data_IF_982111386245
#
_entry.id   IF_982111386245
#
_cell.length_a   1.000
_cell.length_b   1.000
_cell.length_c   1.000
_cell.angle_alpha   90.00
_cell.angle_beta   90.00
_cell.angle_gamma   90.00
#
_symmetry.space_group_name_H-M   'P 1'
#
loop_
_entity.id
_entity.type
_entity.pdbx_description
1 polymer ?
#
# COMPACT_ATOMS: atom_id res chain seq x y z
N UNK A 1 -35.82 -6.68 -14.27
CA UNK A 1 -34.83 -5.75 -14.79
C UNK A 1 -33.68 -6.70 -14.82
N UNK A 2 -32.87 -6.34 -15.91
CA UNK A 2 -31.53 -7.18 -16.29
C UNK A 2 -30.59 -6.24 -16.85
N UNK A 3 -29.65 -5.92 -15.78
CA UNK A 3 -28.49 -5.45 -16.62
C UNK A 3 -27.25 -5.98 -17.50
N UNK A 4 -27.15 -6.14 -18.64
CA UNK A 4 -25.60 -6.82 -19.56
C UNK A 4 -25.68 -5.70 -20.39
N UNK A 5 -24.51 -6.28 -20.41
CA UNK A 5 -23.41 -5.15 -21.63
C UNK A 5 -23.16 -6.26 -22.81
N UNK A 6 -23.83 -6.07 -23.34
CA UNK A 6 -24.00 -7.60 -24.91
C UNK A 6 -21.97 -7.24 -25.26
N UNK A 7 -21.87 -6.17 -25.62
CA UNK A 7 -20.31 -6.12 -25.74
C UNK A 7 -19.23 -6.75 -25.18
N UNK A 8 -19.44 -7.11 -23.71
CA UNK A 8 -18.30 -8.03 -23.00
C UNK A 8 -18.21 -9.09 -22.98
N UNK A 9 -19.61 -10.17 -23.73
CA UNK A 9 -19.59 -11.64 -23.67
C UNK A 9 -18.62 -11.77 -25.17
N UNK A 10 -17.86 -12.55 -25.54
CA UNK A 10 -17.20 -13.12 -26.59
C UNK A 10 -17.81 -14.19 -27.10
N UNK A 11 -18.09 -13.94 -28.87
CA UNK A 11 -19.03 -14.77 -29.73
C UNK A 11 -20.34 -14.62 -29.67
N UNK A 12 -20.54 -15.11 -31.10
CA UNK A 12 -22.05 -14.57 -31.76
C UNK A 12 -23.27 -14.74 -31.08
N UNK A 13 -23.42 -15.37 -30.46
CA UNK A 13 -24.33 -15.85 -29.31
C UNK A 13 -24.11 -14.43 -27.78
N UNK A 14 -23.64 -13.02 -28.11
CA UNK A 14 -23.95 -12.02 -26.98
C UNK A 14 -24.93 -11.34 -27.41
N UNK A 15 -25.83 -11.60 -28.45
CA UNK A 15 -27.18 -11.02 -28.64
C UNK A 15 -28.11 -11.62 -28.38
N UNK A 16 -28.67 -11.64 -27.46
CA UNK A 16 -29.86 -12.58 -27.30
C UNK A 16 -31.35 -12.74 -28.16
N UNK A 17 -32.11 -14.13 -28.20
CA UNK A 17 -32.49 -14.41 -29.18
C UNK A 17 -33.74 -13.61 -28.88
N UNK A 18 -34.06 -13.17 -30.43
CA UNK A 18 -35.12 -11.85 -30.97
C UNK A 18 -36.40 -13.07 -30.17
N UNK A 19 -36.59 -13.40 -30.01
CA UNK A 19 -37.84 -14.83 -29.49
C UNK A 19 -37.91 -14.58 -28.06
N UNK A 20 -36.28 -14.42 -27.33
CA UNK A 20 -36.56 -14.30 -25.92
C UNK A 20 -36.71 -12.86 -25.55
N UNK A 21 -36.22 -11.61 -26.47
CA UNK A 21 -36.93 -10.45 -26.05
C UNK A 21 -38.08 -10.22 -26.39
N UNK A 22 -39.23 -10.84 -27.05
CA UNK A 22 -40.84 -11.25 -27.46
C UNK A 22 -41.21 -11.90 -26.08
N UNK A 23 -40.90 -12.73 -25.45
CA UNK A 23 -41.25 -13.52 -24.64
C UNK A 23 -41.49 -12.71 -23.24
N UNK A 24 -40.07 -12.19 -23.10
CA UNK A 24 -39.89 -11.41 -21.83
C UNK A 24 -40.58 -9.85 -21.45
N UNK A 25 -41.04 -9.60 -22.66
CA UNK A 25 -41.14 -8.25 -22.54
C UNK A 25 -42.57 -7.70 -21.60
N UNK A 26 -43.21 -8.66 -21.22
CA UNK A 26 -44.60 -7.80 -20.52
C UNK A 26 -44.40 -8.06 -18.85
N UNK A 27 -43.09 -8.33 -18.69
CA UNK A 27 -42.36 -8.85 -16.84
C UNK A 27 -40.96 -8.21 -17.20
N UNK A 28 -40.37 -7.82 -18.21
CA UNK A 28 -38.79 -7.70 -17.91
C UNK A 28 -37.92 -6.09 -18.62
N UNK A 29 -37.44 -5.75 -18.27
CA UNK A 29 -36.23 -4.77 -18.88
C UNK A 29 -34.49 -4.98 -18.78
N UNK A 30 -34.38 -5.11 -19.71
CA UNK A 30 -32.73 -5.14 -19.82
C UNK A 30 -32.30 -3.65 -20.61
N UNK A 31 -31.37 -3.57 -19.96
CA UNK A 31 -29.97 -2.28 -19.97
C UNK A 31 -28.82 -2.63 -19.96
N UNK A 32 -27.97 -1.92 -20.39
CA UNK A 32 -26.82 -1.47 -20.84
C UNK A 32 -26.05 -0.96 -19.46
N UNK A 33 -26.96 0.14 -18.70
CA UNK A 33 -26.24 0.49 -17.31
C UNK A 33 -27.96 0.86 -16.64
N UNK A 34 -27.79 1.16 -15.23
CA UNK A 34 -28.57 1.83 -14.29
C UNK A 34 -27.91 2.39 -13.38
N UNK A 35 -28.84 3.35 -12.66
CA UNK A 35 -28.43 3.71 -11.08
C UNK A 35 -28.80 2.81 -10.37
N UNK A 36 -27.95 1.80 -10.51
CA UNK A 36 -28.24 0.58 -8.92
C UNK A 36 -28.41 1.03 -8.16
N UNK A 37 -27.88 2.06 -7.37
CA UNK A 37 -28.14 2.61 -6.13
C UNK A 37 -29.38 2.94 -5.86
N UNK A 38 -30.18 3.96 -6.91
CA UNK A 38 -31.61 4.00 -6.56
C UNK A 38 -33.03 2.62 -7.35
N UNK A 39 -32.05 1.70 -8.30
CA UNK A 39 -32.97 0.75 -8.29
C UNK A 39 -33.07 0.05 -7.15
N UNK A 40 -31.89 -0.18 -6.41
CA UNK A 40 -31.78 -1.57 -5.34
C UNK A 40 -32.52 -0.98 -4.03
N UNK A 41 -32.76 0.53 -4.36
CA UNK A 41 -33.84 1.25 -3.08
C UNK A 41 -34.97 1.24 -3.71
N UNK A 42 -35.50 0.70 -4.81
CA UNK A 42 -36.95 0.99 -5.49
C UNK A 42 -37.45 -0.20 -4.57
N UNK A 43 -39.09 -0.16 -3.60
CA UNK A 43 -39.78 -1.33 -3.21
C UNK A 43 -40.26 -2.34 -4.02
N UNK A 44 -40.03 -1.86 -5.24
CA UNK A 44 -40.86 -3.49 -6.11
C UNK A 44 -39.96 -4.17 -6.88
N UNK A 45 -38.11 -4.21 -5.63
CA UNK A 45 -36.78 -5.03 -5.86
C UNK A 45 -37.28 -5.76 -4.56
N UNK A 46 -37.50 -6.86 -4.91
CA UNK A 46 -37.42 -8.23 -4.06
C UNK A 46 -36.09 -8.44 -4.01
N UNK A 47 -35.30 -8.73 -4.66
CA UNK A 47 -34.08 -9.28 -5.07
C UNK A 47 -32.93 -9.67 -5.76
N UNK A 48 -31.27 -9.28 -6.00
CA UNK A 48 -30.05 -8.49 -6.48
C UNK A 48 -29.23 -10.43 -6.34
N UNK A 49 -29.31 -10.29 -7.96
CA UNK A 49 -27.89 -11.39 -8.64
C UNK A 49 -26.88 -10.65 -9.25
N UNK A 50 -25.69 -10.85 -8.38
CA UNK A 50 -24.63 -10.40 -8.31
C UNK A 50 -23.86 -11.51 -8.03
N UNK A 51 -22.41 -10.88 -8.47
CA UNK A 51 -21.02 -11.53 -8.08
C UNK A 51 -20.21 -11.10 -7.09
N UNK A 52 -20.95 -10.75 -6.20
CA UNK A 52 -21.17 -10.18 -4.64
C UNK A 52 -19.82 -9.41 -4.44
N UNK A 53 -19.40 -8.44 -5.38
CA UNK A 53 -18.17 -7.60 -5.22
C UNK A 53 -18.36 -6.66 -4.15
N UNK A 54 -17.77 -6.03 -3.43
CA UNK A 54 -17.97 -5.70 -2.16
C UNK A 54 -18.75 -4.75 -2.01
N UNK A 55 -18.67 -3.39 -3.31
CA UNK A 55 -19.55 -2.50 -3.08
C UNK A 55 -21.04 -2.61 -3.36
N UNK A 56 -21.28 -3.78 -4.77
CA UNK A 56 -22.42 -4.05 -4.29
C UNK A 56 -23.28 -5.32 -3.28
N UNK A 57 -22.57 -5.89 -2.84
CA UNK A 57 -22.77 -6.00 -1.60
C UNK A 57 -23.16 -5.21 -0.41
N UNK A 58 -21.98 -4.08 -0.54
CA UNK A 58 -22.70 -3.08 0.50
C UNK A 58 -23.69 -2.12 0.10
N UNK A 59 -23.87 -2.10 -1.13
CA UNK A 59 -25.70 -1.30 -1.85
C UNK A 59 -26.41 -2.29 -1.51
N UNK A 60 -26.61 -3.60 -1.57
CA UNK A 60 -27.93 -4.45 -1.36
C UNK A 60 -28.34 -4.33 0.48
N UNK A 61 -26.90 -4.53 1.22
CA UNK A 61 -27.21 -4.77 2.51
C UNK A 61 -27.73 -3.33 2.73
N UNK A 62 -27.37 -2.09 2.33
CA UNK A 62 -28.06 -1.06 2.73
C UNK A 62 -29.71 0.01 2.09
N UNK A 63 -29.74 -1.62 0.93
CA UNK A 63 -30.90 -1.41 0.64
C UNK A 63 -31.96 -2.08 1.36
N UNK A 64 -31.45 -3.48 1.93
CA UNK A 64 -32.65 -4.12 2.53
C UNK A 64 -32.45 -5.39 1.83
N UNK A 65 -32.06 -5.31 0.46
CA UNK A 65 -32.56 -6.51 -0.43
C UNK A 65 -31.37 -7.79 -0.60
N UNK A 66 -32.16 -9.17 -0.12
CA UNK A 66 -31.70 -10.40 -0.56
C UNK A 66 -30.90 -10.67 -2.16
N UNK A 67 -29.74 -11.27 -1.77
CA UNK A 67 -29.00 -11.95 -2.76
C UNK A 67 -28.94 -13.02 -3.72
N UNK A 68 -28.90 -13.19 -4.79
CA UNK A 68 -28.92 -14.71 -5.10
C UNK A 68 -26.73 -14.28 -5.94
N UNK A 69 -26.03 -15.14 -5.28
CA UNK A 69 -24.77 -14.71 -5.64
C UNK A 69 -23.92 -15.70 -6.07
N UNK A 70 -22.99 -15.06 -6.88
CA UNK A 70 -22.86 -15.98 -8.23
C UNK A 70 -21.06 -15.41 -8.60
N UNK A 71 -20.15 -15.36 -7.63
CA UNK A 71 -18.98 -15.18 -7.74
C UNK A 71 -17.70 -15.41 -8.87
N UNK A 72 -17.16 -14.53 -9.38
CA UNK A 72 -15.95 -14.93 -10.34
C UNK A 72 -14.73 -14.54 -10.08
N UNK A 73 -14.08 -13.69 -8.78
CA UNK A 73 -12.62 -13.20 -9.00
C UNK A 73 -12.49 -12.35 -7.94
N UNK A 74 -11.22 -12.37 -7.15
CA UNK A 74 -10.81 -11.49 -6.07
C UNK A 74 -11.28 -11.74 -4.79
N UNK A 75 -11.98 -10.80 -4.36
CA UNK A 75 -12.73 -10.99 -3.07
C UNK A 75 -13.99 -11.71 -3.12
N UNK A 76 -14.80 -11.63 -4.05
CA UNK A 76 -16.08 -12.02 -4.55
C UNK A 76 -16.57 -13.53 -3.90
N UNK A 77 -15.30 -14.58 -3.50
CA UNK A 77 -15.56 -16.05 -2.84
C UNK A 77 -15.78 -15.68 -1.52
N UNK A 78 -14.63 -15.05 -0.83
CA UNK A 78 -14.94 -14.93 0.30
C UNK A 78 -16.11 -14.05 1.25
N UNK A 79 -16.78 -12.81 -0.07
CA UNK A 79 -18.27 -12.61 0.27
C UNK A 79 -19.09 -13.07 -0.20
N UNK A 80 -19.36 -14.30 -0.89
CA UNK A 80 -19.97 -15.20 -0.74
C UNK A 80 -20.36 -16.09 0.00
N UNK A 81 -19.21 -16.27 0.28
CA UNK A 81 -19.41 -17.09 1.69
C UNK A 81 -20.13 -16.34 3.21
N UNK A 82 -19.65 -15.20 3.52
CA UNK A 82 -20.58 -14.34 4.67
C UNK A 82 -21.81 -14.16 4.04
N UNK A 83 -22.59 -13.80 3.26
CA UNK A 83 -23.70 -13.52 2.30
C UNK A 83 -24.82 -14.76 3.06
N UNK A 84 -24.06 -16.51 2.51
CA UNK A 84 -24.56 -17.11 2.58
C UNK A 84 -24.69 -18.21 3.92
N UNK A 85 -23.86 -17.84 4.15
CA UNK A 85 -23.44 -18.38 5.93
C UNK A 85 -23.34 -17.44 7.15
N UNK A 86 -23.01 -17.01 6.78
CA UNK A 86 -22.74 -15.82 8.24
C UNK A 86 -23.77 -14.66 8.40
N UNK A 87 -24.21 -14.12 7.36
CA UNK A 87 -25.24 -13.06 7.33
C UNK A 87 -26.46 -13.47 7.08
N UNK A 88 -26.84 -14.39 6.12
CA UNK A 88 -28.07 -15.53 6.02
C UNK A 88 -28.89 -14.48 5.21
N UNK A 89 -28.18 -13.59 4.25
CA UNK A 89 -28.89 -12.71 3.21
C UNK A 89 -28.35 -13.36 2.12
N UNK A 90 -27.94 -14.41 1.41
CA UNK A 90 -27.91 -14.58 0.24
C UNK A 90 -27.89 -16.21 0.05
N UNK A 91 -28.24 -16.56 -1.54
CA UNK A 91 -27.96 -18.14 -1.67
C UNK A 91 -27.01 -18.24 -3.23
N UNK A 92 -26.06 -19.07 -3.27
CA UNK A 92 -25.21 -19.55 -4.01
C UNK A 92 -25.50 -19.92 -5.32
N UNK A 93 -25.75 -19.58 -6.20
CA UNK A 93 -25.72 -20.25 -7.68
C UNK A 93 -24.76 -21.75 -7.90
N UNK A 94 -23.44 -21.46 -7.92
CA UNK A 94 -22.06 -22.21 -7.89
C UNK A 94 -22.10 -22.40 -8.93
N UNK A 95 -21.12 -23.63 -9.32
CA UNK A 95 -20.28 -23.74 -10.23
C UNK A 95 -21.43 -24.08 -11.61
N UNK A 96 -21.87 -24.82 -11.70
CA UNK A 96 -22.62 -25.89 -12.62
C UNK A 96 -24.32 -24.83 -12.70
N UNK A 97 -24.14 -23.79 -13.52
CA UNK A 97 -25.16 -22.76 -13.49
C UNK A 97 -26.53 -23.46 -15.25
N UNK A 98 -27.22 -24.39 -14.80
CA UNK A 98 -28.24 -24.12 -15.57
C UNK A 98 -29.64 -23.36 -15.11
N UNK A 99 -30.47 -23.39 -16.23
CA UNK A 99 -31.60 -22.58 -16.80
C UNK A 99 -32.38 -23.43 -15.00
N UNK A 100 -32.95 -24.47 -15.15
CA UNK A 100 -33.70 -24.69 -14.19
C UNK A 100 -33.12 -24.57 -12.19
N UNK A 101 -31.96 -24.40 -12.19
CA UNK A 101 -31.48 -24.47 -10.88
C UNK A 101 -31.53 -22.40 -10.54
N UNK A 102 -31.15 -21.90 -11.54
CA UNK A 102 -31.69 -20.37 -11.58
C UNK A 102 -32.81 -20.06 -11.42
N UNK A 103 -34.10 -20.36 -12.35
CA UNK A 103 -35.31 -20.50 -11.85
C UNK A 103 -36.04 -20.88 -10.65
N UNK A 104 -34.96 -22.17 -9.84
CA UNK A 104 -36.10 -22.25 -8.25
C UNK A 104 -34.87 -21.39 -7.57
N UNK A 105 -33.54 -20.75 -7.70
CA UNK A 105 -33.53 -19.77 -6.80
C UNK A 105 -34.25 -18.45 -6.86
N UNK A 106 -34.44 -18.23 -8.21
CA UNK A 106 -35.46 -16.79 -8.29
C UNK A 106 -36.91 -16.84 -7.62
N UNK A 107 -37.59 -18.45 -7.88
CA UNK A 107 -38.69 -18.37 -6.96
C UNK A 107 -38.61 -18.55 -5.30
N UNK A 108 -37.73 -19.01 -5.07
CA UNK A 108 -37.33 -19.12 -3.66
C UNK A 108 -37.33 -18.26 -3.05
N UNK A 109 -36.03 -16.89 -3.84
CA UNK A 109 -35.81 -15.83 -3.11
C UNK A 109 -37.13 -14.99 -3.04
N UNK A 110 -38.01 -14.95 -4.23
CA UNK A 110 -39.10 -14.20 -4.32
C UNK A 110 -40.17 -14.54 -3.57
N UNK A 111 -40.62 -16.11 -3.43
CA UNK A 111 -41.51 -16.27 -2.96
C UNK A 111 -41.73 -17.45 -1.59
N UNK A 112 -40.50 -17.65 -1.69
CA UNK A 112 -39.99 -19.30 -0.93
C UNK A 112 -39.99 -18.94 0.72
N UNK A 113 -39.94 -19.79 1.64
CA UNK A 113 -39.67 -19.68 2.52
C UNK A 113 -38.26 -18.86 2.81
N UNK A 114 -37.09 -19.53 2.28
CA UNK A 114 -35.82 -19.00 2.92
C UNK A 114 -35.56 -17.59 2.27
N UNK A 115 -36.42 -17.04 1.38
CA UNK A 115 -36.40 -16.00 0.05
C UNK A 115 -36.59 -14.63 1.64
N UNK A 116 -38.10 -15.08 2.33
CA UNK A 116 -38.73 -14.57 3.55
C UNK A 116 -37.83 -13.89 4.66
N UNK A 117 -37.19 -15.13 5.35
CA UNK A 117 -36.13 -14.68 5.81
C UNK A 117 -34.89 -14.46 5.73
N UNK A 118 -34.45 -14.30 4.71
CA UNK A 118 -33.40 -13.99 4.15
C UNK A 118 -34.00 -11.62 3.93
N UNK A 119 -34.74 -12.01 3.60
CA UNK A 119 -35.41 -10.43 3.17
C UNK A 119 -35.77 -9.71 4.92
N UNK A 120 -36.12 -10.48 5.41
CA UNK A 120 -36.35 -10.11 7.30
C UNK A 120 -34.73 -10.09 7.97
N UNK A 121 -33.93 -10.33 7.52
CA UNK A 121 -32.55 -10.85 7.50
C UNK A 121 -31.47 -9.17 7.29
N UNK A 122 -31.96 -9.22 5.53
CA UNK A 122 -31.12 -8.10 5.12
C UNK A 122 -32.27 -6.90 5.75
N UNK A 123 -33.14 -6.65 6.29
CA UNK A 123 -33.74 -5.26 6.54
C UNK A 123 -32.93 -5.53 8.07
N UNK A 124 -32.68 -6.25 8.50
CA UNK A 124 -32.23 -6.14 9.96
C UNK A 124 -30.54 -5.48 9.40
N UNK A 125 -29.98 -6.54 8.92
CA UNK A 125 -28.57 -5.92 8.32
C UNK A 125 -28.66 -4.02 8.30
N UNK A 126 -29.88 -3.95 6.77
CA UNK A 126 -29.89 -2.03 6.94
C UNK A 126 -30.20 -1.63 8.05
N UNK A 127 -30.76 -1.93 8.70
CA UNK A 127 -30.99 -1.21 10.33
C UNK A 127 -29.60 -0.84 10.93
N UNK A 128 -28.67 -2.18 11.16
CA UNK A 128 -27.20 -2.35 11.72
C UNK A 128 -26.49 -0.98 11.08
N UNK A 129 -27.15 -1.13 9.67
CA UNK A 129 -25.77 -0.37 8.69
C UNK A 129 -25.85 1.45 9.00
N UNK A 130 -27.44 1.36 8.75
CA UNK A 130 -27.87 2.69 8.73
C UNK A 130 -27.20 3.49 10.49
N UNK A 131 -27.74 2.75 11.39
CA UNK A 131 -27.20 3.02 13.18
C UNK A 131 -25.57 3.32 12.85
N UNK A 132 -24.57 2.19 12.41
CA UNK A 132 -23.47 2.45 11.82
C UNK A 132 -22.75 3.64 11.64
N UNK A 133 -23.40 4.19 10.85
CA UNK A 133 -23.29 5.25 10.18
C UNK A 133 -24.03 6.55 10.32
N UNK A 134 -24.69 6.71 10.81
CA UNK A 134 -25.45 7.59 11.50
C UNK A 134 -24.79 8.54 12.29
N UNK A 135 -25.48 9.65 12.91
CA UNK A 135 -24.75 10.35 13.67
C UNK A 135 -24.55 10.12 15.19
N UNK A 136 -23.27 10.23 15.28
CA UNK A 136 -23.00 8.92 16.95
C UNK A 136 -23.38 7.38 16.54
N UNK A 137 -23.13 6.90 15.60
CA UNK A 137 -22.58 6.30 14.96
C UNK A 137 -21.07 5.31 15.24
N UNK A 138 -21.12 3.94 15.50
CA UNK A 138 -19.77 3.31 15.63
C UNK A 138 -18.92 3.41 14.27
N UNK A 139 -19.77 3.86 13.12
CA UNK A 139 -18.65 4.11 11.98
C UNK A 139 -18.26 5.66 11.77
N UNK A 140 -19.47 6.41 12.35
CA UNK A 140 -19.42 7.71 12.03
C UNK A 140 -18.12 7.81 13.57
N UNK A 141 -18.64 7.53 14.43
CA UNK A 141 -16.99 7.81 15.35
C UNK A 141 -15.86 7.52 15.16
N UNK A 142 -15.91 6.23 14.27
CA UNK A 142 -14.32 5.64 13.86
C UNK A 142 -13.93 7.24 12.89
N UNK A 143 -14.74 7.59 11.71
CA UNK A 143 -14.45 8.52 10.70
C UNK A 143 -14.12 9.74 11.32
N UNK A 144 -15.09 10.28 12.48
CA UNK A 144 -14.99 11.49 13.39
C UNK A 144 -13.23 11.19 13.75
N UNK A 145 -12.93 10.24 14.22
CA UNK A 145 -12.23 9.73 15.46
C UNK A 145 -10.29 9.81 14.41
N UNK A 146 -10.87 9.60 13.11
CA UNK A 146 -9.45 9.45 12.00
C UNK A 146 -9.83 10.43 11.63
N UNK A 147 -10.15 11.32 11.44
CA UNK A 147 -10.34 13.02 11.14
C UNK A 147 -9.45 14.00 12.23
N UNK A 148 -9.83 13.28 13.38
CA UNK A 148 -9.73 14.46 14.79
C UNK A 148 -8.08 13.88 15.45
N UNK A 149 -8.05 12.77 15.41
CA UNK A 149 -6.89 11.71 16.15
C UNK A 149 -5.70 12.86 15.37
N UNK A 150 -5.00 13.54 16.12
CA UNK A 150 -3.43 14.05 15.33
C UNK A 150 -2.64 12.81 15.12
N UNK A 151 -2.15 12.69 13.82
CA UNK A 151 -0.69 12.59 13.29
C UNK A 151 0.27 12.42 14.73
N UNK A 152 0.13 12.04 15.49
CA UNK A 152 1.71 12.21 16.78
C UNK A 152 2.19 10.65 17.23
N UNK A 153 3.49 11.02 16.57
CA UNK A 153 4.77 9.57 17.14
C UNK A 153 5.01 9.88 18.46
N UNK A 154 3.94 8.98 19.31
CA UNK A 154 5.10 8.83 20.64
C UNK A 154 6.29 8.03 20.74
N UNK A 155 7.23 8.30 21.68
CA UNK A 155 8.33 7.94 22.05
C UNK A 155 8.11 7.12 23.29
N UNK A 156 8.18 5.62 23.10
CA UNK A 156 7.72 4.28 23.70
C UNK A 156 9.19 4.29 24.50
N UNK A 157 10.20 5.40 24.65
CA UNK A 157 11.56 5.16 25.91
C UNK A 157 12.55 3.67 25.59
N UNK A 158 12.46 3.18 24.15
CA UNK A 158 12.97 2.51 23.59
C UNK A 158 14.52 3.16 23.38
N UNK A 159 15.10 1.99 22.36
CA UNK A 159 16.81 2.70 22.14
C UNK A 159 16.81 3.51 20.61
N UNK A 160 17.24 4.66 20.54
CA UNK A 160 17.49 5.39 19.47
C UNK A 160 19.00 5.32 18.86
N UNK A 161 18.73 5.32 18.07
CA UNK A 161 20.61 5.00 17.38
C UNK A 161 21.15 6.21 17.36
N UNK A 162 22.27 6.51 18.12
CA UNK A 162 23.28 8.11 17.78
C UNK A 162 24.31 7.80 18.00
N UNK A 163 25.12 8.73 17.63
CA UNK A 163 26.96 8.26 17.42
C UNK A 163 27.17 8.08 16.51
N UNK A 164 27.82 7.38 15.47
CA UNK A 164 28.99 7.03 14.91
C UNK A 164 28.78 5.90 14.12
N UNK A 165 27.66 5.56 12.90
CA UNK A 165 27.44 4.29 12.67
C UNK A 165 27.75 3.78 11.26
N UNK A 166 28.42 2.89 10.80
CA UNK A 166 28.43 2.54 9.59
C UNK A 166 27.17 1.92 8.55
N UNK A 167 26.71 2.40 7.30
CA UNK A 167 25.68 1.78 6.89
C UNK A 167 26.11 0.78 5.84
N UNK A 168 26.26 -0.43 6.12
CA UNK A 168 26.57 -1.57 4.91
C UNK A 168 25.67 -1.62 3.60
N UNK A 169 25.93 -2.16 2.75
CA UNK A 169 25.02 -2.17 1.43
C UNK A 169 25.26 -3.04 1.11
N UNK A 170 24.38 -4.10 0.77
CA UNK A 170 24.44 -5.73 0.30
C UNK A 170 23.75 -5.22 -1.08
N UNK A 171 24.38 -5.73 -1.97
CA UNK A 171 23.23 -5.26 -3.48
C UNK A 171 22.94 -7.05 -3.75
N UNK A 172 22.12 -7.59 -3.78
CA UNK A 172 21.35 -8.52 -4.47
C UNK A 172 20.64 -9.21 -5.59
N UNK A 173 21.53 -9.63 -6.29
CA UNK A 173 20.54 -9.60 -7.65
C UNK A 173 21.84 -8.39 -8.42
N UNK A 174 21.55 -8.22 -9.66
CA UNK A 174 21.86 -7.56 -10.73
C UNK A 174 21.95 -6.06 -10.81
N UNK A 175 22.36 -5.74 -10.29
CA UNK A 175 23.21 -3.92 -10.36
C UNK A 175 23.80 -3.21 -11.22
N UNK A 176 23.65 -2.66 -11.63
CA UNK A 176 24.29 -1.73 -13.32
C UNK A 176 25.47 -1.04 -11.88
N UNK A 177 27.25 -0.65 -12.05
CA UNK A 177 28.01 0.18 -11.61
C UNK A 177 27.40 1.16 -11.15
N UNK A 178 26.51 2.07 -12.68
CA UNK A 178 25.63 3.44 -12.21
C UNK A 178 24.91 3.33 -11.02
N UNK A 179 23.67 2.79 -11.51
CA UNK A 179 23.26 1.85 -10.12
C UNK A 179 23.72 1.87 -8.55
N UNK A 180 24.53 1.68 -8.39
CA UNK A 180 25.10 1.01 -7.16
C UNK A 180 26.26 2.67 -6.68
N UNK A 181 26.16 3.14 -7.41
CA UNK A 181 27.21 4.77 -7.24
C UNK A 181 25.99 5.49 -6.80
N UNK A 182 24.96 5.86 -7.36
CA UNK A 182 23.94 6.53 -7.11
C UNK A 182 23.42 6.35 -5.45
N UNK A 183 23.32 4.72 -5.05
CA UNK A 183 23.30 4.61 -3.75
C UNK A 183 24.16 5.01 -2.84
N UNK A 184 25.37 4.71 -3.21
CA UNK A 184 26.89 4.80 -2.14
C UNK A 184 26.75 6.28 -2.22
N UNK A 185 26.31 6.80 -3.48
CA UNK A 185 26.30 8.26 -3.82
C UNK A 185 25.19 8.99 -2.69
N UNK A 186 24.64 8.42 -2.18
CA UNK A 186 23.32 8.54 -1.68
C UNK A 186 23.67 8.78 0.23
N UNK A 187 24.30 7.55 0.17
CA UNK A 187 25.14 7.34 1.80
C UNK A 187 25.96 8.34 1.98
N UNK A 188 27.07 8.08 1.05
CA UNK A 188 27.68 9.28 1.63
C UNK A 188 27.39 10.87 1.67
N UNK A 189 26.48 11.16 1.38
CA UNK A 189 25.59 12.86 1.34
C UNK A 189 24.77 12.75 2.65
N UNK A 190 24.15 11.59 3.47
CA UNK A 190 23.77 11.90 4.29
C UNK A 190 24.55 12.75 5.80
N UNK A 191 25.60 12.71 5.69
CA UNK A 191 27.11 13.48 6.69
C UNK A 191 27.70 14.01 5.98
N UNK A 192 27.53 14.75 4.91
CA UNK A 192 28.19 15.27 4.00
C UNK A 192 27.74 16.94 4.67
N UNK A 193 29.27 17.51 4.77
CA UNK A 193 29.53 19.44 4.98
C UNK A 193 29.28 19.78 3.82
N UNK A 194 29.89 19.31 2.64
CA UNK A 194 30.66 20.29 1.82
C UNK A 194 29.15 21.09 0.59
N UNK A 195 27.70 20.17 1.27
CA UNK A 195 26.50 20.26 -0.14
C UNK A 195 26.14 21.38 0.87
N UNK A 196 25.67 22.79 0.02
CA UNK A 196 24.83 23.25 0.48
C UNK A 196 22.97 23.27 0.69
N UNK A 197 22.24 23.70 1.67
CA UNK A 197 21.23 22.74 1.44
C UNK A 197 20.61 23.94 0.07
N UNK A 198 19.23 23.18 -0.48
CA UNK A 198 18.46 22.13 0.10
C UNK A 198 19.38 20.62 0.08
N UNK A 199 20.25 19.89 0.64
CA UNK A 199 20.81 18.53 0.34
C UNK A 199 20.50 17.40 1.26
N UNK A 200 20.77 16.15 1.07
CA UNK A 200 20.75 15.40 1.50
C UNK A 200 20.97 15.15 3.09
N UNK A 201 22.48 16.09 3.48
CA UNK A 201 22.69 16.55 4.82
C UNK A 201 21.63 17.01 5.70
N UNK A 202 21.04 18.02 4.88
CA UNK A 202 19.60 18.99 5.40
C UNK A 202 18.61 18.05 5.83
N UNK A 203 18.29 17.54 4.77
CA UNK A 203 17.23 16.59 5.37
C UNK A 203 18.00 15.11 6.33
N UNK A 204 18.45 14.95 6.67
CA UNK A 204 19.04 13.68 7.36
C UNK A 204 18.80 14.56 8.81
N UNK A 205 19.18 15.72 9.05
CA UNK A 205 19.72 16.41 10.20
C UNK A 205 18.29 16.28 10.77
N UNK A 206 17.03 16.30 10.13
CA UNK A 206 15.59 16.16 10.84
C UNK A 206 15.99 15.09 11.49
N UNK A 207 16.38 14.31 11.86
CA UNK A 207 16.51 12.86 12.68
C UNK A 207 16.94 12.93 13.85
N UNK A 208 17.64 14.22 13.98
CA UNK A 208 18.03 15.14 14.83
C UNK A 208 16.99 15.44 16.27
N UNK A 209 16.14 15.50 15.73
CA UNK A 209 15.17 16.27 16.62
C UNK A 209 14.17 15.35 17.07
N UNK A 210 14.66 13.44 16.93
CA UNK A 210 13.90 12.46 17.88
C UNK A 210 14.87 12.12 18.81
N UNK A 211 16.04 12.73 19.19
CA UNK A 211 17.60 12.41 20.23
C UNK A 211 17.76 13.59 21.02
N UNK A 212 17.16 13.97 22.35
CA UNK A 212 17.75 14.38 23.34
C UNK A 212 18.63 14.68 23.44
N UNK A 213 19.56 13.16 23.45
CA UNK A 213 20.80 13.25 24.32
C UNK A 213 22.20 12.87 23.00
N UNK A 214 21.82 13.53 21.58
CA UNK A 214 22.79 12.90 21.26
C UNK A 214 22.44 13.17 19.35
N UNK A 215 23.22 13.25 18.24
CA UNK A 215 23.17 13.64 16.82
C UNK A 215 23.44 11.50 16.29
N UNK A 216 23.13 10.96 15.23
CA UNK A 216 23.19 10.32 14.44
C UNK A 216 24.09 10.69 13.29
N UNK A 217 25.34 10.61 13.11
CA UNK A 217 26.21 10.46 12.30
C UNK A 217 26.02 9.01 11.17
N UNK A 218 25.71 9.12 10.14
CA UNK A 218 25.82 7.35 8.81
C UNK A 218 27.12 7.92 7.90
N UNK A 219 28.15 7.06 8.53
CA UNK A 219 29.10 6.89 7.23
C UNK A 219 29.01 5.66 5.94
N UNK A 220 29.55 5.83 5.02
CA UNK A 220 29.47 4.30 3.59
C UNK A 220 30.02 3.34 4.86
N UNK A 221 29.74 2.11 5.04
CA UNK A 221 30.33 0.95 5.51
C UNK A 221 30.77 0.27 4.53
N UNK A 222 30.71 -0.98 4.45
CA UNK A 222 31.08 -1.97 3.58
C UNK A 222 30.25 -2.20 2.52
N UNK A 223 30.66 -2.76 1.66
CA UNK A 223 29.53 -2.76 0.01
C UNK A 223 30.05 -4.19 -0.13
N UNK A 224 28.50 -4.70 -0.51
CA UNK A 224 28.85 -6.46 -0.31
C UNK A 224 27.80 -7.22 -1.97
N UNK A 225 28.18 -7.80 -2.72
CA UNK A 225 27.61 -7.39 -4.02
C UNK A 225 27.59 -9.13 -4.38
N UNK A 226 26.25 -9.82 -4.30
CA UNK A 226 25.60 -11.24 -4.16
C UNK A 226 24.60 -11.18 -5.98
N UNK A 227 25.61 -11.09 -6.93
CA UNK A 227 24.74 -11.01 -8.05
C UNK A 227 24.56 -12.29 -8.91
N UNK A 228 25.10 -13.56 -8.10
CA UNK A 228 24.68 -14.89 -8.29
C UNK A 228 23.55 -15.47 -7.80
N UNK A 229 23.14 -14.61 -6.94
CA UNK A 229 21.11 -14.93 -6.25
C UNK A 229 21.87 -16.31 -5.65
N UNK A 230 22.72 -16.18 -4.33
CA UNK A 230 22.69 -17.45 -3.74
C UNK A 230 21.96 -17.61 -2.52
N UNK A 231 21.17 -17.17 -2.53
CA UNK A 231 19.45 -17.84 -1.82
C UNK A 231 18.78 -18.08 -2.77
N UNK A 232 18.76 -18.00 -4.25
CA UNK A 232 17.39 -17.89 -5.25
C UNK A 232 16.97 -16.29 -5.54
N UNK A 233 16.24 -16.59 -6.66
CA UNK A 233 15.15 -15.29 -6.84
C UNK A 233 13.81 -15.18 -6.05
N UNK A 234 13.88 -16.01 -5.44
CA UNK A 234 12.50 -16.01 -4.97
C UNK A 234 12.79 -16.21 -3.14
N UNK A 235 12.58 -15.06 -2.17
CA UNK A 235 13.24 -14.69 -0.71
C UNK A 235 12.22 -14.60 -0.20
N UNK A 236 12.17 -15.46 1.43
CA UNK A 236 11.15 -15.02 2.40
C UNK A 236 11.80 -14.25 3.02
N UNK A 237 11.61 -13.73 4.49
CA UNK A 237 11.55 -12.97 5.21
C UNK A 237 12.84 -13.31 6.30
N UNK A 238 13.42 -14.44 6.44
CA UNK A 238 14.08 -14.84 6.99
C UNK A 238 15.42 -15.45 5.99
N UNK A 239 15.55 -15.29 5.25
CA UNK A 239 16.40 -15.02 4.24
C UNK A 239 16.83 -13.74 3.96
N UNK A 240 16.31 -12.75 3.77
CA UNK A 240 16.74 -11.33 4.63
C UNK A 240 17.94 -11.21 5.47
N UNK A 241 17.20 -11.91 6.70
CA UNK A 241 17.91 -12.15 7.73
C UNK A 241 19.47 -12.31 7.50
N UNK A 242 19.15 -13.65 6.69
CA UNK A 242 20.58 -14.15 6.43
C UNK A 242 21.50 -13.45 5.67
N UNK A 243 20.95 -12.59 4.43
CA UNK A 243 21.83 -11.54 4.17
C UNK A 243 21.86 -10.39 5.18
N UNK A 244 21.29 -10.23 5.54
CA UNK A 244 21.87 -9.17 6.76
C UNK A 244 22.90 -9.27 7.35
N UNK A 245 22.68 -10.56 8.03
CA UNK A 245 24.09 -11.14 8.65
C UNK A 245 25.32 -11.24 8.38
N UNK A 246 25.01 -11.73 6.81
CA UNK A 246 26.21 -11.77 5.89
C UNK A 246 27.55 -10.88 6.08
N UNK A 247 26.77 -9.45 6.04
CA UNK A 247 27.91 -8.33 6.04
C UNK A 247 28.36 -7.87 7.40
N UNK A 248 28.65 -8.81 8.24
CA UNK A 248 29.42 -9.09 9.32
C UNK A 248 28.82 -7.58 10.59
N UNK A 249 27.62 -7.66 10.89
CA UNK A 249 26.91 -6.42 11.70
C UNK A 249 27.72 -6.37 12.86
N UNK A 250 28.16 -5.19 13.56
CA UNK A 250 28.71 -4.98 14.69
C UNK A 250 27.62 -3.80 15.32
N UNK A 251 27.98 -3.68 16.96
CA UNK A 251 26.96 -2.81 17.43
C UNK A 251 26.74 -1.27 16.68
N UNK A 252 27.73 -0.81 16.02
CA UNK A 252 27.24 0.56 15.75
C UNK A 252 27.52 0.71 14.18
N UNK A 253 27.07 -0.76 13.42
CA UNK A 253 26.41 -0.63 11.86
C UNK A 253 24.63 -1.02 11.90
N UNK A 254 24.20 -0.22 10.60
CA UNK A 254 23.26 -0.48 10.24
C UNK A 254 23.77 -2.08 8.84
N UNK A 255 23.02 -2.64 8.05
CA UNK A 255 22.91 -3.50 6.76
C UNK A 255 21.87 -3.23 6.06
N UNK A 256 21.61 -2.16 5.08
CA UNK A 256 21.12 -2.27 3.93
C UNK A 256 20.89 -3.69 2.98
N UNK A 257 19.85 -4.23 3.01
CA UNK A 257 19.79 -5.43 1.76
C UNK A 257 19.10 -4.98 0.79
N UNK A 258 19.91 -4.56 -0.53
CA UNK A 258 18.75 -3.91 -1.64
C UNK A 258 18.64 -5.46 -2.37
N UNK A 259 17.22 -5.53 -3.50
CA UNK A 259 17.11 -6.55 -4.13
C UNK A 259 17.08 -6.21 -5.45
N UNK A 260 17.41 -6.42 -6.44
CA UNK A 260 17.42 -6.34 -8.33
C UNK A 260 15.73 -6.26 -8.14
N UNK A 261 15.73 -5.90 -9.41
CA UNK A 261 13.86 -5.80 -9.59
C UNK A 261 13.66 -7.47 -10.21
N UNK A 262 14.22 -8.01 -10.71
CA UNK A 262 14.30 -9.55 -10.61
C UNK A 262 13.75 -10.30 -9.37
N UNK A 263 14.36 -9.80 -8.17
CA UNK A 263 14.43 -10.87 -7.51
C UNK A 263 12.69 -10.49 -6.83
N UNK A 264 11.66 -11.96 -6.39
CA UNK A 264 10.74 -11.88 -5.80
C UNK A 264 11.38 -11.98 -4.22
N UNK A 265 10.53 -11.18 -3.44
CA UNK A 265 10.46 -10.95 -1.99
C UNK A 265 8.81 -11.08 -1.64
N UNK A 266 8.57 -12.15 -0.58
CA UNK A 266 7.38 -12.10 -0.03
C UNK A 266 6.76 -10.68 0.82
N UNK A 267 5.63 -10.15 0.16
CA UNK A 267 4.98 -9.00 0.61
C UNK A 267 5.46 -7.58 -0.81
N UNK A 268 6.33 -7.69 -0.59
CA UNK A 268 7.13 -7.15 -2.14
C UNK A 268 5.75 -6.60 -2.74
N UNK A 269 5.38 -5.26 -3.24
CA UNK A 269 4.65 -4.78 -4.17
C UNK A 269 3.09 -5.44 -3.73
N UNK A 270 3.05 -5.52 -2.82
CA UNK A 270 1.90 -5.55 -2.23
C UNK A 270 1.01 -4.93 -0.95
N UNK A 271 2.19 -5.18 -0.09
CA UNK A 271 1.79 -4.51 1.21
C UNK A 271 2.96 -3.33 1.70
N UNK A 272 4.32 -3.57 0.98
CA UNK A 272 5.32 -2.91 1.39
C UNK A 272 6.32 -2.58 0.36
N UNK A 273 7.66 -1.50 0.04
CA UNK A 273 8.71 -1.30 -0.55
C UNK A 273 9.46 -1.91 -0.23
N UNK A 274 9.42 -2.24 1.39
CA UNK A 274 10.49 -2.85 2.14
C UNK A 274 10.34 -2.67 3.74
N UNK A 275 11.49 -3.16 4.60
CA UNK A 275 11.20 -3.04 5.89
C UNK A 275 12.45 -2.81 6.43
N UNK A 276 12.77 -2.27 7.72
CA UNK A 276 13.34 -2.65 8.73
C UNK A 276 13.15 -3.08 9.60
N UNK A 277 14.19 -3.78 10.18
CA UNK A 277 14.21 -4.81 11.79
C UNK A 277 15.14 -5.12 12.43
N UNK A 278 15.54 -5.83 13.26
CA UNK A 278 16.89 -6.09 14.08
C UNK A 278 16.99 -7.51 14.26
N UNK A 279 18.35 -8.02 14.04
CA UNK A 279 18.63 -9.20 14.88
C UNK A 279 19.76 -9.40 15.66
N UNK A 280 20.06 -10.58 16.04
CA UNK A 280 20.88 -10.63 16.91
C UNK A 280 21.92 -11.15 16.61
N UNK A 281 23.15 -10.30 16.94
CA UNK A 281 24.57 -11.14 16.68
C UNK A 281 25.57 -11.36 17.84
N UNK A 282 26.66 -11.64 17.65
CA UNK A 282 27.96 -11.79 18.55
C UNK A 282 27.45 -13.33 19.66
N UNK A 283 28.47 -14.06 20.08
CA UNK A 283 28.73 -15.12 21.25
C UNK A 283 27.26 -15.05 22.31
N UNK A 284 26.51 -16.40 21.88
CA UNK A 284 25.54 -16.52 22.47
C UNK A 284 24.20 -15.12 22.29
N UNK A 285 24.11 -14.69 21.46
CA UNK A 285 22.99 -13.62 20.79
C UNK A 285 22.84 -12.22 21.25
N UNK A 286 23.84 -12.04 22.46
CA UNK A 286 23.47 -10.70 23.32
C UNK A 286 23.65 -9.53 22.70
N UNK A 287 24.23 -9.28 21.52
CA UNK A 287 24.37 -7.83 20.95
C UNK A 287 23.14 -8.10 19.98
N UNK A 288 22.07 -6.45 19.53
CA UNK A 288 21.36 -6.71 18.38
C UNK A 288 22.05 -5.37 17.45
N UNK A 289 21.70 -5.75 16.43
CA UNK A 289 22.03 -4.78 15.34
C UNK A 289 20.87 -4.76 14.08
N UNK A 290 20.35 -3.60 14.13
CA UNK A 290 19.59 -3.19 12.87
C UNK A 290 19.68 -3.92 11.77
N UNK A 291 19.10 -3.94 10.53
CA UNK A 291 19.41 -3.96 9.40
C UNK A 291 17.90 -4.09 8.90
N UNK A 292 17.69 -3.20 7.38
CA UNK A 292 16.77 -3.13 6.26
C UNK A 292 16.33 -3.69 4.78
N UNK A 293 15.64 -4.02 4.19
CA UNK A 293 15.61 -4.33 2.95
C UNK A 293 14.75 -3.21 2.09
N UNK A 294 14.93 -3.11 0.99
CA UNK A 294 14.53 -2.54 -0.21
C UNK A 294 14.54 -3.76 -1.15
N UNK A 295 13.76 -3.15 -1.90
CA UNK A 295 13.61 -3.83 -2.95
C UNK A 295 13.28 -3.13 -4.40
N UNK A 296 13.87 -3.04 -5.16
CA UNK A 296 13.97 -2.30 -6.86
C UNK A 296 12.45 -2.35 -7.04
N UNK A 297 11.97 -1.37 -7.53
CA UNK A 297 10.50 -1.92 -7.83
C UNK A 297 10.02 -1.93 -9.52
N UNK A 298 11.46 -1.37 -10.33
CA UNK A 298 10.92 -1.20 -11.36
C UNK A 298 10.85 -2.04 -12.68
N UNK A 299 10.31 -3.44 -12.24
CA UNK A 299 9.46 -4.52 -13.26
C UNK A 299 8.52 -5.05 -12.60
N UNK A 300 8.34 -4.67 -10.94
CA UNK A 300 6.77 -5.46 -10.10
C UNK A 300 5.83 -4.17 -10.02
N UNK A 301 6.41 -3.26 -9.16
CA UNK A 301 5.26 -1.92 -8.74
C UNK A 301 5.65 -0.47 -8.90
N UNK A 302 6.45 -0.45 -9.84
CA UNK A 302 7.09 0.96 -10.26
C UNK A 302 5.52 2.40 -9.69
N UNK A 303 4.51 2.10 -10.32
CA UNK A 303 3.22 2.94 -9.65
C UNK A 303 2.94 3.24 -8.17
N UNK A 304 3.75 2.17 -7.39
CA UNK A 304 3.43 2.22 -6.18
C UNK A 304 5.11 2.56 -5.75
N UNK A 305 5.86 1.67 -5.50
CA UNK A 305 7.06 1.83 -5.12
C UNK A 305 8.26 2.57 -5.76
N UNK A 306 7.91 3.47 -6.64
CA UNK A 306 8.43 4.19 -7.06
C UNK A 306 7.99 5.52 -7.45
N UNK A 307 6.73 6.12 -7.10
CA UNK A 307 6.22 7.31 -6.88
C UNK A 307 6.66 8.66 -6.80
N UNK A 308 6.72 9.56 -7.42
CA UNK A 308 5.90 9.77 -8.62
C UNK A 308 6.73 9.94 -10.03
N UNK A 309 7.26 8.78 -9.97
CA UNK A 309 7.95 8.76 -11.01
C UNK A 309 7.89 7.31 -11.95
N UNK A 310 6.43 7.21 -11.57
CA UNK A 310 5.38 6.09 -12.80
C UNK A 310 3.97 6.06 -12.20
N UNK A 311 3.57 5.52 -13.36
CA UNK A 311 1.92 5.95 -12.84
C UNK A 311 1.32 5.11 -11.92
N UNK A 312 0.91 5.56 -11.15
CA UNK A 312 0.36 4.99 -9.88
C UNK A 312 -0.60 3.34 -10.26
N UNK A 313 -1.07 2.85 -9.69
CA UNK A 313 -1.94 1.48 -10.20
C UNK A 313 -3.14 2.31 -9.71
N UNK A 314 -3.55 2.71 -9.03
CA UNK A 314 -5.25 3.50 -8.28
C UNK A 314 -4.29 5.15 -7.90
N UNK A 315 -5.33 5.81 -7.49
CA UNK A 315 -5.60 7.39 -7.59
C UNK A 315 -5.26 8.44 -8.63
N UNK A 316 -5.22 9.30 -8.36
CA UNK A 316 -5.05 10.52 -9.60
C UNK A 316 -3.71 9.86 -10.43
N UNK A 317 -4.54 10.18 -12.06
CA UNK A 317 -3.64 9.63 -12.80
C UNK A 317 -2.50 10.74 -13.81
N UNK A 318 -2.07 11.27 -12.80
CA UNK A 318 -1.42 12.39 -13.27
C UNK A 318 -0.07 11.57 -14.22
N UNK A 319 0.89 12.72 -14.91
CA UNK A 319 1.64 12.22 -15.58
C UNK A 319 3.14 11.50 -14.67
N UNK A 320 3.70 11.24 -14.76
CA UNK A 320 5.06 10.61 -14.29
C UNK A 320 5.85 11.38 -14.05
N UNK A 321 6.63 12.12 -13.03
CA UNK A 321 7.83 12.78 -12.80
C UNK A 321 9.18 12.40 -13.77
N UNK A 322 10.11 13.31 -13.86
CA UNK A 322 11.29 12.81 -14.26
C UNK A 322 12.07 12.87 -13.18
N UNK A 323 12.74 11.00 -13.42
CA UNK A 323 13.36 11.11 -12.33
C UNK A 323 15.04 11.58 -12.22
N UNK A 324 15.64 12.12 -11.12
CA UNK A 324 16.77 12.89 -10.69
C UNK A 324 17.87 12.08 -11.21
N UNK A 325 17.92 10.79 -10.89
CA UNK A 325 18.79 9.92 -11.48
C UNK A 325 18.80 9.32 -13.18
N UNK A 326 17.47 9.32 -13.85
CA UNK A 326 17.33 8.62 -14.56
C UNK A 326 17.18 7.49 -14.72
N UNK A 327 16.75 6.55 -13.73
CA UNK A 327 16.29 5.63 -13.45
C UNK A 327 15.18 5.21 -12.46
N UNK A 328 14.10 4.81 -12.91
CA UNK A 328 12.70 5.23 -11.93
C UNK A 328 13.03 4.00 -11.07
N UNK A 329 13.80 2.79 -11.35
CA UNK A 329 13.70 1.94 -10.11
C UNK A 329 14.80 2.26 -8.86
N UNK A 330 15.92 3.27 -9.30
CA UNK A 330 16.91 3.05 -8.61
C UNK A 330 16.28 4.42 -7.92
N UNK A 331 15.89 5.22 -8.44
CA UNK A 331 15.43 6.72 -7.70
C UNK A 331 13.77 6.19 -6.69
N UNK A 332 13.09 5.35 -6.96
CA UNK A 332 11.94 4.48 -6.31
C UNK A 332 12.54 3.83 -5.16
N UNK A 333 13.79 3.01 -4.86
CA UNK A 333 14.54 2.43 -4.34
C UNK A 333 15.37 3.93 -2.70
N UNK A 334 15.56 4.45 -3.74
CA UNK A 334 16.34 5.93 -2.87
C UNK A 334 15.39 6.10 -1.71
N UNK A 335 14.25 6.61 -2.46
CA UNK A 335 12.33 7.31 -1.63
C UNK A 335 12.54 6.13 -0.58
N UNK A 336 12.63 4.81 -0.92
CA UNK A 336 12.15 3.75 0.24
C UNK A 336 13.29 3.07 1.13
N UNK A 337 14.76 3.68 0.35
CA UNK A 337 16.03 3.62 1.34
C UNK A 337 16.13 4.77 2.51
N UNK A 338 16.25 5.62 2.19
CA UNK A 338 15.60 6.94 2.95
C UNK A 338 14.35 7.00 4.39
N UNK A 339 13.85 6.40 3.24
CA UNK A 339 12.48 6.31 4.13
C UNK A 339 12.79 5.26 5.63
N UNK A 340 13.19 4.03 5.11
CA UNK A 340 13.30 3.14 6.35
C UNK A 340 14.54 3.55 6.99
N UNK A 341 15.67 3.95 6.57
CA UNK A 341 16.95 4.24 6.83
C UNK A 341 16.55 5.25 8.05
N UNK A 342 15.94 6.38 8.25
CA UNK A 342 15.11 7.26 9.15
C UNK A 342 14.00 6.94 10.14
N UNK A 343 13.21 5.75 9.52
CA UNK A 343 12.55 5.01 11.01
C UNK A 343 13.40 4.21 11.27
N UNK A 344 14.37 3.47 10.73
CA UNK A 344 15.20 2.67 11.72
C UNK A 344 16.20 3.57 12.78
N UNK A 345 16.61 4.34 12.41
CA UNK A 345 17.20 5.22 13.69
C UNK A 345 16.88 6.02 14.50
N UNK A 346 15.10 6.23 13.98
CA UNK A 346 14.50 6.54 14.84
C UNK A 346 13.10 5.75 15.89
N UNK A 347 13.38 4.42 15.69
CA UNK A 347 12.36 2.89 15.91
C UNK A 347 13.27 2.10 16.04
N UNK A 348 14.63 1.67 16.14
CA UNK A 348 15.69 0.45 15.80
C UNK A 348 14.76 -0.61 16.08
N UNK A 349 14.18 -0.78 17.36
CA UNK A 349 14.07 -2.29 18.02
C UNK A 349 12.48 -2.19 18.03
N UNK A 350 10.95 -1.34 17.60
CA UNK A 350 10.01 -1.25 17.70
C UNK A 350 9.47 -0.74 18.68
N UNK A 351 10.26 -0.08 19.82
CA UNK A 351 9.81 0.45 20.78
C UNK A 351 10.55 2.24 21.06
N UNK A 352 10.98 3.29 19.89
CA UNK A 352 11.25 4.40 20.31
C UNK A 352 10.08 4.90 19.39
N UNK A 353 10.11 5.54 18.42
CA UNK A 353 9.33 6.70 18.03
C UNK A 353 8.36 6.24 17.12
N UNK A 354 6.45 6.41 17.52
CA UNK A 354 5.35 5.34 16.44
C UNK A 354 4.46 5.93 17.31
N UNK A 355 3.27 5.63 16.12
CA UNK A 355 2.12 5.65 16.99
C UNK A 355 1.10 4.52 15.51
N UNK A 356 0.24 3.34 16.39
CA UNK A 356 -0.41 2.64 15.64
C UNK A 356 0.12 1.28 16.31
N UNK A 357 -0.08 0.31 15.75
CA UNK A 357 -0.10 -1.05 16.80
C UNK A 357 1.08 -1.35 16.25
N UNK A 358 1.98 -2.13 16.87
CA UNK A 358 3.39 -2.67 16.71
C UNK A 358 3.76 -3.34 15.53
N UNK A 359 2.92 -3.93 14.57
CA UNK A 359 2.66 -5.16 13.40
C UNK A 359 2.29 -3.80 12.26
N UNK A 360 2.20 -2.81 12.50
CA UNK A 360 2.22 -1.58 11.09
C UNK A 360 2.10 -0.34 12.09
N UNK A 361 3.70 0.18 12.62
CA UNK A 361 4.03 1.57 13.28
C UNK A 361 3.95 2.96 11.79
N UNK A 362 3.15 3.51 12.09
CA UNK A 362 3.38 5.08 11.50
C UNK A 362 4.72 5.50 12.42
N UNK A 363 5.81 5.76 11.63
CA UNK A 363 7.01 6.07 11.90
C UNK A 363 8.01 7.44 11.58
N UNK A 364 8.73 8.00 11.25
CA UNK A 364 9.63 9.65 11.41
C UNK A 364 8.91 9.48 10.26
N UNK A 365 9.19 8.90 8.99
CA UNK A 365 8.92 9.19 7.54
C UNK A 365 7.91 8.21 6.77
N UNK A 366 7.49 7.06 7.21
CA UNK A 366 5.86 6.28 6.67
C UNK A 366 4.67 7.19 7.10
N UNK A 367 4.91 7.80 7.98
CA UNK A 367 3.69 9.00 8.68
C UNK A 367 3.68 9.97 6.96
N UNK A 368 4.56 9.86 6.62
CA UNK A 368 4.75 11.54 5.60
C UNK A 368 4.81 10.85 4.57
N UNK A 369 4.49 9.96 4.13
CA UNK A 369 4.12 9.21 2.70
C UNK A 369 3.26 9.64 1.71
N UNK A 370 4.26 9.97 0.68
CA UNK A 370 3.81 11.17 -0.60
C UNK A 370 3.97 12.20 -0.18
N UNK A 371 4.79 12.42 0.75
CA UNK A 371 4.91 14.44 0.64
C UNK A 371 6.20 14.50 0.26
N UNK A 372 6.87 15.11 -0.57
CA UNK A 372 8.16 15.45 -1.06
C UNK A 372 8.46 16.94 -0.86
N UNK A 373 7.13 17.87 -1.07
CA UNK A 373 7.29 19.42 -1.22
C UNK A 373 6.04 19.97 -0.36
N UNK A 374 5.69 21.19 -0.12
CA UNK A 374 5.01 22.21 0.56
C UNK A 374 3.93 22.05 -0.50
N UNK A 375 2.99 21.99 -0.06
CA UNK A 375 1.37 21.81 0.03
C UNK A 375 1.42 20.06 -1.40
N UNK A 376 1.58 19.12 -0.80
CA UNK A 376 1.71 18.18 -0.94
C UNK A 376 0.01 17.62 -0.56
N UNK A 377 -0.43 16.53 -1.84
CA UNK A 377 -1.73 16.11 -1.44
C UNK A 377 -1.99 14.88 -2.07
N UNK A 378 -2.96 14.12 -1.50
CA UNK A 378 -3.01 12.37 -2.46
C UNK A 378 -3.40 12.45 -3.89
N UNK A 379 -2.07 12.20 -4.98
CA UNK A 379 -2.21 12.70 -6.14
C UNK A 379 -0.69 14.10 -6.82
N UNK A 380 -0.31 14.25 -5.56
CA UNK A 380 0.30 15.80 -5.95
C UNK A 380 1.38 15.38 -5.16
N UNK A 381 3.11 15.41 -5.60
CA UNK A 381 3.85 15.13 -4.39
C UNK A 381 4.49 16.45 -3.22
N UNK A 382 3.67 17.52 -4.09
CA UNK A 382 4.35 18.60 -3.67
C UNK A 382 5.00 19.89 -4.66
N UNK A 383 5.15 20.84 -4.20
CA UNK A 383 6.22 21.76 -5.06
C UNK A 383 7.31 21.10 -4.90
N UNK A 384 7.91 20.85 -6.36
CA UNK A 384 9.53 20.57 -6.19
C UNK A 384 10.52 21.39 -7.14
N UNK A 385 11.62 21.07 -6.65
CA UNK A 385 12.77 21.81 -7.34
C UNK A 385 13.33 20.69 -8.96
N UNK A 386 13.10 21.53 -10.18
CA UNK A 386 13.39 20.85 -11.49
C UNK A 386 14.36 21.44 -12.13
N UNK A 387 15.13 20.24 -12.68
CA UNK A 387 16.63 20.30 -13.25
C UNK A 387 16.22 21.19 -15.01
N UNK A 388 17.00 22.40 -15.21
CA UNK A 388 16.68 23.08 -16.35
C UNK A 388 17.04 22.31 -17.59
N UNK A 389 17.96 21.38 -17.41
CA UNK A 389 18.82 20.76 -18.43
C UNK A 389 17.94 19.69 -18.73
N UNK A 390 17.66 18.50 -17.65
CA UNK A 390 17.01 17.32 -17.57
C UNK A 390 15.49 17.01 -17.80
N UNK A 391 14.54 18.33 -16.69
CA UNK A 391 13.84 18.38 -16.83
C UNK A 391 13.10 17.48 -15.38
N UNK A 392 14.04 16.96 -14.70
CA UNK A 392 14.02 16.24 -13.27
C UNK A 392 13.82 16.69 -12.66
N UNK A 393 12.99 16.29 -11.49
CA UNK A 393 12.14 16.67 -10.36
C UNK A 393 12.83 16.13 -9.33
N UNK A 394 13.10 16.91 -8.69
CA UNK A 394 14.32 17.06 -6.80
C UNK A 394 13.79 17.79 -5.74
N UNK A 395 13.99 18.13 -4.33
CA UNK A 395 14.21 18.41 -3.46
C UNK A 395 15.28 18.56 -2.83
N UNK A 396 16.11 17.65 -3.07
CA UNK A 396 17.63 17.68 -2.53
C UNK A 396 19.38 17.28 -3.78
N UNK A 397 19.79 17.99 -2.87
CA UNK A 397 21.00 18.28 -3.73
C UNK A 397 22.50 16.77 -2.82
N UNK A 398 23.05 16.22 -3.56
CA UNK A 398 24.34 15.44 -2.85
C UNK A 398 25.53 15.71 -3.38
N UNK A 399 26.07 14.45 -2.72
CA UNK A 399 27.36 14.53 -3.46
C UNK A 399 27.67 14.17 -5.04
N UNK A 400 28.73 15.00 -5.36
CA UNK A 400 29.21 14.73 -7.03
C UNK A 400 27.93 15.48 -8.11
N UNK A 401 27.35 15.96 -7.76
CA UNK A 401 26.61 16.47 -8.30
C UNK A 401 25.23 15.83 -8.39
N UNK A 402 24.73 14.78 -8.10
CA UNK A 402 23.60 14.28 -7.62
C UNK A 402 22.60 14.97 -7.34
N UNK A 403 21.38 14.46 -7.42
CA UNK A 403 19.70 15.10 -7.00
C UNK A 403 18.54 13.96 -6.67
N UNK A 404 18.41 14.19 -5.56
CA UNK A 404 17.41 13.32 -4.83
C UNK A 404 16.14 13.87 -4.66
N UNK A 405 15.19 12.64 -4.72
CA UNK A 405 13.42 13.31 -4.38
C UNK A 405 13.64 12.42 -2.71
N UNK A 406 13.49 13.01 -1.50
CA UNK A 406 13.57 12.40 -0.52
C UNK A 406 12.24 12.87 0.13
N UNK A 407 11.60 11.75 0.59
CA UNK A 407 9.80 12.20 1.55
C UNK A 407 10.53 13.35 2.34
N UNK A 408 8.95 13.83 3.01
CA UNK A 408 9.44 14.97 3.84
C UNK A 408 9.52 13.89 5.33
N UNK A 409 9.80 14.63 6.58
CA UNK A 409 9.78 13.41 7.63
C UNK A 409 8.91 14.32 9.34
N UNK A 410 8.21 13.58 9.83
CA UNK A 410 7.50 14.46 10.86
C UNK A 410 8.63 15.17 11.65
N UNK A 411 7.98 16.34 12.03
CA UNK A 411 8.86 17.04 13.01
C UNK A 411 8.55 16.91 14.56
N UNK A 412 9.21 16.32 15.79
CA UNK A 412 8.60 16.36 16.65
C UNK A 412 8.25 17.01 17.66
N UNK A 413 8.36 18.78 16.90
CA UNK A 413 8.63 19.96 17.43
C UNK A 413 7.92 20.24 16.85
N UNK A 414 7.16 20.36 15.58
CA UNK A 414 5.81 21.14 15.01
C UNK A 414 4.54 19.77 14.95
N UNK A 415 4.73 18.50 15.06
CA UNK A 415 4.00 17.75 15.02
C UNK A 415 3.44 17.75 13.57
N UNK A 416 4.27 18.09 12.54
CA UNK A 416 4.00 18.00 10.69
C UNK A 416 4.91 17.45 10.73
N UNK A 417 4.39 17.01 8.93
CA UNK A 417 5.48 16.32 8.34
C UNK A 417 6.46 17.33 7.03
N UNK A 418 7.66 18.08 7.60
CA UNK A 418 8.18 19.07 7.03
C UNK A 418 9.14 18.57 5.57
N UNK A 419 8.47 18.48 4.89
CA UNK A 419 9.07 18.78 3.25
C UNK A 419 10.57 19.17 3.06
N UNK A 420 11.52 18.64 2.29
CA UNK A 420 12.86 19.82 2.57
C UNK A 420 12.71 21.07 1.59
N UNK A 421 11.80 21.11 0.53
CA UNK A 421 11.57 22.36 0.22
C UNK A 421 10.18 22.88 0.28
#
# INVERSE_FOLDING_TARGET
MWVIRPDLVEGENALLPAEFATEIKPRSFITNWCTQKEVLSHPAIGGFLTHCGWNSTMESMCAGVPMICWPFFADQQPNCRFLCSEWGIGIEIGEDVKREKVERLIEELMGGQKGKEMERKALEWKARAGKAASIGGGSWINLDRVIKEPLVLNYHKGALLKGNYSLNLLFYGRFSPAQRSIVADFVRSLSATSVRPPSVASWWSTTFLYSPVGTIRLSLGRVFLDDAYSLGKSLAHSDLVTLAARAAPHRSSITAVLTAPEVLVDGFCVSRCGFHDYARAGRRGRSRYAYLWVGNPATQCPGECAWPFAKPIYGPQTRPLVPPNGDVGVDGLIISLATLLADTVTNPYGDGYFQGPPTMPNEAVTSCTGIFGAGAFPGYPGNLLVDPTTGAYYNSLGLAGRKYLLPAMWDPKTKQCKPLV
#
